data_IF_854183073755
#
_entry.id   IF_854183073755
#
_cell.length_a   1.000
_cell.length_b   1.000
_cell.length_c   1.000
_cell.angle_alpha   90.00
_cell.angle_beta   90.00
_cell.angle_gamma   90.00
#
_symmetry.space_group_name_H-M   'P 1'
#
loop_
_entity.id
_entity.type
_entity.pdbx_description
1 polymer ?
#
# COMPACT_ATOMS: atom_id res chain seq x y z
N UNK A 1 4.15 7.73 25.14
CA UNK A 1 3.99 6.30 25.18
C UNK A 1 2.78 6.07 24.28
N UNK A 2 1.39 6.67 24.31
CA UNK A 2 0.27 6.11 23.55
C UNK A 2 0.73 6.42 22.23
N UNK A 3 1.14 7.35 21.61
CA UNK A 3 1.31 8.25 20.75
C UNK A 3 2.96 7.75 19.76
N UNK A 4 4.17 7.26 20.51
CA UNK A 4 5.03 6.74 19.94
C UNK A 4 4.81 4.89 19.62
N UNK A 5 3.62 4.37 20.44
CA UNK A 5 2.92 3.36 20.11
C UNK A 5 2.55 2.94 18.21
N UNK A 6 1.71 4.79 18.41
CA UNK A 6 1.08 4.45 17.20
C UNK A 6 1.90 5.20 15.55
N UNK A 7 3.02 5.59 16.09
CA UNK A 7 4.48 6.17 14.88
C UNK A 7 4.77 4.87 14.77
N UNK A 8 5.15 3.84 15.71
CA UNK A 8 6.08 2.38 15.14
C UNK A 8 4.71 1.88 14.53
N UNK A 9 3.10 1.57 15.34
CA UNK A 9 2.46 0.94 14.18
C UNK A 9 2.17 1.13 12.61
N UNK A 10 2.40 2.87 12.62
CA UNK A 10 2.08 3.67 11.10
C UNK A 10 3.16 3.27 10.29
N UNK A 11 4.71 3.12 11.46
CA UNK A 11 5.83 2.88 9.89
C UNK A 11 6.18 1.42 9.96
N UNK A 12 5.72 0.17 10.51
CA UNK A 12 5.06 -0.80 10.17
C UNK A 12 4.36 -1.21 9.09
N UNK A 13 3.37 -0.64 8.79
CA UNK A 13 2.30 -0.63 7.47
C UNK A 13 3.16 0.67 7.23
N UNK A 14 3.10 1.23 6.57
CA UNK A 14 4.37 1.88 5.71
C UNK A 14 5.29 1.05 4.93
N UNK A 15 5.97 0.20 5.69
CA UNK A 15 6.94 -0.58 5.11
C UNK A 15 6.06 -1.66 4.96
N UNK A 16 5.41 -1.82 5.40
CA UNK A 16 4.12 -3.23 4.65
C UNK A 16 3.42 -2.92 3.67
N UNK A 17 3.62 -1.22 2.93
CA UNK A 17 2.96 -1.04 1.54
C UNK A 17 4.25 -0.69 1.04
N UNK A 18 5.28 -0.41 1.12
CA UNK A 18 6.70 -0.10 0.23
C UNK A 18 7.04 -1.03 -0.53
N UNK A 19 6.91 -2.27 0.18
CA UNK A 19 7.38 -3.61 -0.38
C UNK A 19 6.48 -4.02 -1.50
N UNK A 20 5.19 -4.12 -1.39
CA UNK A 20 4.25 -4.21 -2.61
C UNK A 20 4.53 -3.28 -4.29
N UNK A 21 4.70 -2.35 -3.57
CA UNK A 21 4.84 -1.22 -4.05
C UNK A 21 6.63 -1.18 -5.47
N UNK A 22 7.08 -1.45 -4.35
CA UNK A 22 8.78 -1.80 -5.27
C UNK A 22 8.41 -2.88 -5.97
N UNK A 23 7.81 -3.77 -5.76
CA UNK A 23 7.63 -5.26 -6.65
C UNK A 23 7.00 -4.59 -8.00
N UNK A 24 5.83 -3.73 -7.78
CA UNK A 24 5.03 -3.87 -8.93
C UNK A 24 5.60 -2.72 -9.78
N UNK A 25 6.47 -1.95 -9.09
CA UNK A 25 7.33 -1.15 -9.90
C UNK A 25 8.34 -1.91 -11.15
N UNK A 26 8.72 -2.71 -10.30
CA UNK A 26 9.84 -3.64 -10.89
C UNK A 26 9.43 -4.39 -11.81
N UNK A 27 8.24 -4.65 -11.50
CA UNK A 27 7.49 -6.06 -12.84
C UNK A 27 6.90 -5.19 -13.76
N UNK A 28 6.71 -3.49 -13.71
CA UNK A 28 6.60 -2.75 -15.08
C UNK A 28 7.22 -2.46 -15.50
N UNK A 29 8.64 -2.12 -14.74
CA UNK A 29 10.04 -1.58 -15.81
C UNK A 29 10.00 -3.19 -16.24
N UNK A 30 10.22 -4.10 -16.10
CA UNK A 30 10.44 -5.61 -16.66
C UNK A 30 9.40 -5.89 -17.60
N UNK A 31 8.34 -5.18 -17.67
CA UNK A 31 7.46 -5.93 -19.36
C UNK A 31 7.53 -4.44 -19.58
N UNK A 32 8.18 -3.73 -19.53
CA UNK A 32 8.89 -2.56 -20.73
C UNK A 32 9.77 -2.69 -21.22
N UNK A 33 10.73 -2.90 -20.68
CA UNK A 33 12.44 -3.86 -21.00
C UNK A 33 12.29 -4.81 -21.68
N UNK A 34 11.16 -5.69 -22.07
CA UNK A 34 10.72 -7.02 -22.57
C UNK A 34 10.57 -6.68 -24.36
N UNK A 35 9.94 -5.30 -24.28
CA UNK A 35 9.47 -4.70 -25.49
C UNK A 35 8.08 -5.33 -26.45
N UNK A 36 7.58 -6.70 -25.64
CA UNK A 36 6.96 -7.60 -26.05
C UNK A 36 5.44 -6.73 -25.21
N UNK A 37 4.49 -6.60 -26.34
CA UNK A 37 3.15 -6.04 -25.81
C UNK A 37 1.98 -7.23 -25.08
N UNK A 38 2.45 -8.49 -24.76
CA UNK A 38 1.60 -9.37 -23.83
C UNK A 38 2.33 -9.32 -22.71
N UNK A 39 3.77 -9.01 -22.37
CA UNK A 39 4.36 -8.89 -20.95
C UNK A 39 4.11 -7.50 -20.49
N UNK A 40 3.59 -6.45 -20.82
CA UNK A 40 3.31 -5.36 -20.58
C UNK A 40 2.06 -5.42 -19.95
N UNK A 41 1.01 -6.42 -21.22
CA UNK A 41 -0.11 -5.92 -20.57
C UNK A 41 -0.23 -7.28 -19.83
N UNK A 42 0.53 -7.98 -19.19
CA UNK A 42 0.24 -9.22 -18.40
C UNK A 42 0.87 -8.45 -16.91
N UNK A 43 1.99 -7.58 -17.38
CA UNK A 43 2.38 -6.37 -16.12
C UNK A 43 1.19 -5.51 -15.35
N UNK A 44 0.85 -4.98 -16.41
CA UNK A 44 -0.62 -3.70 -16.07
C UNK A 44 -1.55 -4.73 -15.30
N UNK A 45 -1.96 -5.74 -15.84
CA UNK A 45 -2.44 -6.72 -15.10
C UNK A 45 -2.49 -7.21 -13.38
N UNK A 46 -1.09 -7.57 -13.42
CA UNK A 46 -1.03 -7.54 -12.06
C UNK A 46 -0.49 -6.55 -11.52
N UNK A 47 -0.15 -5.12 -12.09
CA UNK A 47 0.06 -4.12 -11.24
C UNK A 47 -1.32 -3.29 -10.59
N UNK A 48 -2.58 -3.63 -11.45
CA UNK A 48 -3.61 -3.12 -11.45
C UNK A 48 -4.73 -4.21 -10.01
N UNK A 49 -4.08 -5.32 -9.86
CA UNK A 49 -4.52 -6.50 -8.73
C UNK A 49 -3.63 -6.03 -7.61
N UNK A 50 -2.61 -5.58 -7.87
CA UNK A 50 -1.61 -5.04 -6.72
C UNK A 50 -2.01 -3.83 -5.74
N UNK A 51 -2.65 -2.82 -6.70
CA UNK A 51 -3.16 -1.49 -6.35
C UNK A 51 -4.91 -1.67 -5.95
N UNK A 52 -5.52 -2.47 -5.94
CA UNK A 52 -6.22 -2.78 -5.33
C UNK A 52 -6.29 -3.39 -4.32
N UNK A 53 -5.91 -4.16 -3.72
CA UNK A 53 -4.96 -4.69 -2.93
C UNK A 53 -4.57 -3.62 -1.46
N UNK A 54 -3.41 -2.96 -2.61
CA UNK A 54 -2.82 -1.50 -1.53
C UNK A 54 -3.86 -0.61 -0.80
N UNK A 55 -4.88 -0.18 -1.77
CA UNK A 55 -6.38 0.71 -1.35
C UNK A 55 -6.92 0.26 -0.48
N UNK A 56 -7.30 -1.08 -0.38
CA UNK A 56 -7.94 -1.74 1.09
C UNK A 56 -7.29 -1.65 2.02
N UNK A 57 -5.95 -2.07 1.88
CA UNK A 57 -5.04 -1.89 3.07
C UNK A 57 -5.29 -0.16 3.83
N UNK A 58 -5.18 0.56 2.89
CA UNK A 58 -5.17 2.14 3.01
C UNK A 58 -6.32 2.75 3.72
N UNK A 59 -6.96 1.56 3.33
CA UNK A 59 -8.85 2.08 3.68
C UNK A 59 -8.78 1.35 5.24
N UNK A 60 -8.32 0.41 5.31
CA UNK A 60 -8.19 0.02 6.52
C UNK A 60 -7.08 0.89 7.76
N UNK A 61 -6.38 1.37 7.33
CA UNK A 61 -5.72 2.15 7.53
C UNK A 61 -6.42 3.62 7.94
N UNK A 62 -6.97 4.30 6.98
CA UNK A 62 -7.89 5.54 7.55
C UNK A 62 -9.49 4.78 8.59
N UNK A 63 -9.43 3.86 8.33
CA UNK A 63 -10.77 3.05 9.47
C UNK A 63 -9.95 3.69 10.89
N UNK A 64 -8.93 2.96 11.21
CA UNK A 64 -8.08 2.97 12.35
C UNK A 64 -7.94 4.27 12.86
N UNK A 65 -7.51 5.42 12.04
CA UNK A 65 -6.87 6.48 12.14
C UNK A 65 -8.32 7.34 12.78
N UNK A 66 -9.62 7.43 11.84
CA UNK A 66 -11.13 7.67 12.02
C UNK A 66 -11.57 7.54 13.41
N UNK A 67 -11.36 5.72 13.91
CA UNK A 67 -11.71 5.35 14.89
C UNK A 67 -11.15 6.14 16.33
N UNK A 68 -9.67 6.45 16.31
CA UNK A 68 -8.87 6.98 16.82
C UNK A 68 -9.32 8.70 17.59
N UNK A 69 -9.30 8.92 16.37
CA UNK A 69 -10.04 10.38 16.29
C UNK A 69 -11.13 10.71 16.79
N UNK A 70 -11.90 10.13 17.14
CA UNK A 70 -13.39 9.83 17.69
C UNK A 70 -13.50 9.34 18.82
N UNK A 71 -12.25 8.76 19.55
CA UNK A 71 -12.20 8.39 21.03
C UNK A 71 -11.25 9.37 22.06
N UNK A 72 -10.45 10.25 20.89
CA UNK A 72 -9.92 11.15 21.19
C UNK A 72 -10.21 12.89 21.62
N UNK A 73 -11.07 12.81 21.35
CA UNK A 73 -12.12 14.07 20.94
C UNK A 73 -13.40 13.86 22.47
N UNK A 74 -12.98 13.18 23.54
CA UNK A 74 -14.26 13.26 24.73
C UNK A 74 -12.81 13.36 25.68
N UNK A 75 -12.70 14.37 26.03
CA UNK A 75 -11.40 15.25 27.13
C UNK A 75 -11.24 16.06 27.39
#
# INVERSE_FOLDING_TARGET
>A
MLAEKMLEEMDDLLHALCQPLTVLQCRLALGELSGEPSAMRAAIGAALGECVRLNERVGAMREVLQAAERHGGQG
#
